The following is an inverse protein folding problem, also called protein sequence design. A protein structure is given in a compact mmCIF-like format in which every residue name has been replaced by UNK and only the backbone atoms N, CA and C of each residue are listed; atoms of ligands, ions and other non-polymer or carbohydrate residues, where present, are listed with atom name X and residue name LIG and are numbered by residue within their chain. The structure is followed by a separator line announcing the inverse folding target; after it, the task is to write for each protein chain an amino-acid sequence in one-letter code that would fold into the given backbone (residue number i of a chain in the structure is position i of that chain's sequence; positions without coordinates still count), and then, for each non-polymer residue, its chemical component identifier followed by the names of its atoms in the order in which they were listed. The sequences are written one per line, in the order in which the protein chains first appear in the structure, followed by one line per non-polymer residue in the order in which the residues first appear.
data_IF_422349045730
#
_entry.id   IF_422349045730
#
_cell.length_a   1.000
_cell.length_b   1.000
_cell.length_c   1.000
_cell.angle_alpha   90.00
_cell.angle_beta   90.00
_cell.angle_gamma   90.00
#
_symmetry.space_group_name_H-M   'P 1'
#
loop_
_entity.id
_entity.type
_entity.pdbx_description
1 polymer ?
#
# COMPACT_ATOMS: atom_id res chain seq x y z
N UNK A 1 -5.84 -15.06 -14.86
CA UNK A 1 -6.07 -14.68 -13.60
C UNK A 1 -7.46 -13.97 -12.85
N UNK A 2 -8.16 -15.46 -12.24
CA UNK A 2 -9.34 -14.79 -11.45
C UNK A 2 -9.27 -14.26 -10.29
N UNK A 3 -9.74 -12.96 -10.33
CA UNK A 3 -9.70 -12.11 -8.96
C UNK A 3 -10.72 -12.00 -8.25
N UNK A 4 -10.77 -13.41 -7.16
CA UNK A 4 -12.47 -13.91 -6.52
C UNK A 4 -13.08 -12.80 -5.82
N UNK A 5 -12.61 -11.93 -5.17
CA UNK A 5 -13.10 -10.22 -4.33
C UNK A 5 -12.56 -9.18 -5.09
N UNK A 6 -13.57 -8.33 -5.00
CA UNK A 6 -12.89 -6.87 -5.13
C UNK A 6 -11.74 -6.22 -4.56
N UNK A 7 -11.88 -6.41 -3.26
CA UNK A 7 -9.90 -6.19 -2.49
C UNK A 7 -9.10 -6.46 -3.27
N UNK A 8 -9.04 -7.79 -4.06
CA UNK A 8 -7.91 -8.19 -4.69
C UNK A 8 -7.35 -7.37 -5.85
N UNK A 9 -8.96 -7.02 -6.77
CA UNK A 9 -8.66 -5.96 -7.58
C UNK A 9 -7.94 -4.81 -7.26
N UNK A 10 -8.74 -3.97 -6.60
CA UNK A 10 -8.05 -2.95 -6.21
C UNK A 10 -6.63 -2.78 -5.76
N UNK A 11 -6.06 -4.02 -4.92
CA UNK A 11 -4.99 -3.83 -4.78
C UNK A 11 -4.22 -4.47 -5.71
N UNK A 12 -4.13 -5.04 -6.79
CA UNK A 12 -3.88 -4.85 -8.00
C UNK A 12 -3.60 -3.99 -8.55
N UNK A 13 -4.92 -3.34 -8.78
CA UNK A 13 -4.99 -1.17 -9.51
C UNK A 13 -3.26 -0.55 -8.74
N UNK A 14 -3.81 -0.58 -7.62
CA UNK A 14 -2.74 0.30 -6.79
C UNK A 14 -1.25 -0.43 -6.90
N UNK A 15 -0.89 -1.94 -6.96
CA UNK A 15 0.47 -2.26 -7.06
C UNK A 15 0.98 -2.01 -9.21
N UNK A 16 -0.18 -1.79 -9.96
CA UNK A 16 0.26 -1.40 -11.15
C UNK A 16 0.68 0.28 -11.19
N UNK A 17 -0.18 0.80 -10.73
CA UNK A 17 0.24 2.39 -10.55
C UNK A 17 1.67 2.68 -10.26
N UNK A 18 1.68 1.96 -8.68
CA UNK A 18 2.70 2.35 -8.87
C UNK A 18 4.54 2.30 -9.66
N UNK A 19 4.19 1.48 -10.26
CA UNK A 19 5.37 1.51 -11.12
C UNK A 19 5.87 2.60 -12.08
N UNK A 20 4.48 3.61 -12.33
CA UNK A 20 4.56 4.50 -13.24
C UNK A 20 4.88 5.80 -12.19
N UNK A 21 4.34 5.90 -10.96
CA UNK A 21 4.31 7.06 -10.32
C UNK A 21 5.30 7.92 -10.06
N UNK A 22 6.51 6.57 -9.57
CA UNK A 22 7.79 7.52 -9.17
C UNK A 22 8.54 8.19 -10.37
N UNK A 23 8.22 7.63 -11.44
CA UNK A 23 8.77 8.29 -12.41
C UNK A 23 8.14 9.84 -13.30
N UNK A 24 6.93 9.96 -12.93
CA UNK A 24 6.13 11.13 -12.79
C UNK A 24 6.80 11.94 -11.68
N UNK A 25 6.34 11.63 -10.03
CA UNK A 25 7.25 12.03 -9.16
C UNK A 25 8.19 12.59 -9.64
N UNK A 26 9.48 11.73 -9.33
CA UNK A 26 10.91 12.28 -9.57
C UNK A 26 10.49 13.01 -10.80
N UNK A 27 10.32 13.08 -11.80
CA UNK A 27 10.11 13.95 -13.11
C UNK A 27 9.45 15.40 -12.93
N UNK A 28 8.93 15.68 -11.99
CA UNK A 28 8.25 16.92 -11.14
C UNK A 28 9.24 17.95 -10.18
N UNK A 29 9.42 16.82 -9.54
CA UNK A 29 9.84 17.00 -8.51
C UNK A 29 11.37 17.49 -8.27
N UNK A 30 12.37 16.61 -9.26
CA UNK A 30 13.84 16.37 -9.32
C UNK A 30 14.57 16.23 -10.30
N UNK A 31 15.13 17.94 -10.65
CA UNK A 31 15.52 17.77 -12.02
C UNK A 31 16.66 17.10 -12.33
N UNK A 32 17.39 16.15 -11.30
CA UNK A 32 18.28 15.45 -11.91
C UNK A 32 17.91 13.79 -12.49
N UNK A 33 16.46 13.45 -12.52
CA UNK A 33 15.56 12.85 -12.75
C UNK A 33 15.77 12.87 -14.44
N UNK A 34 16.22 12.10 -15.14
CA UNK A 34 16.40 11.32 -16.19
C UNK A 34 15.69 10.12 -16.85
N UNK A 35 15.61 10.43 -18.35
CA UNK A 35 14.88 9.45 -18.99
C UNK A 35 15.11 7.97 -19.13
N UNK A 36 16.46 7.53 -19.17
CA UNK A 36 17.22 6.32 -19.27
C UNK A 36 17.05 5.70 -17.24
N UNK A 37 17.05 6.67 -16.51
CA UNK A 37 16.67 6.59 -15.02
C UNK A 37 15.19 5.79 -14.91
N UNK A 38 14.23 6.21 -15.25
CA UNK A 38 12.73 6.45 -15.46
C UNK A 38 12.64 4.90 -16.32
N UNK A 39 12.94 4.43 -17.39
CA UNK A 39 12.99 3.71 -18.23
C UNK A 39 13.54 2.13 -17.49
N UNK A 40 15.08 2.82 -16.85
CA UNK A 40 15.43 1.41 -15.78
C UNK A 40 14.45 0.61 -14.35
N UNK A 41 13.93 1.88 -14.14
CA UNK A 41 12.84 1.80 -12.84
C UNK A 41 11.85 1.40 -13.49
N UNK A 42 11.47 1.40 -14.45
CA UNK A 42 10.00 0.42 -14.89
C UNK A 42 10.10 -1.09 -15.13
N UNK A 43 11.42 -0.94 -15.73
CA UNK A 43 11.40 -2.05 -16.62
C UNK A 43 12.34 -2.99 -15.28
N UNK A 44 12.87 -2.81 -14.36
CA UNK A 44 13.38 -3.19 -13.31
C UNK A 44 12.12 -3.91 -12.03
N UNK A 45 11.37 -2.84 -12.08
CA UNK A 45 10.03 -3.04 -11.06
C UNK A 45 9.29 -4.24 -11.90
N UNK A 46 9.00 -3.60 -13.33
CA UNK A 46 8.23 -4.96 -13.99
C UNK A 46 8.90 -6.47 -13.90
N UNK A 47 9.58 -6.13 -14.24
CA UNK A 47 10.43 -7.53 -14.46
C UNK A 47 10.95 -8.27 -12.43
N UNK A 48 11.69 -7.44 -11.39
CA UNK A 48 11.12 -8.28 -10.32
C UNK A 48 10.06 -8.50 -9.59
N UNK A 49 8.70 -7.28 -10.05
CA UNK A 49 7.42 -7.62 -9.25
C UNK A 49 6.77 -8.38 -10.14
N UNK A 50 6.56 -8.48 -11.22
CA UNK A 50 5.65 -9.05 -11.94
C UNK A 50 6.04 -10.00 -12.65
N UNK A 51 6.61 -10.04 -13.44
CA UNK A 51 7.52 -10.67 -14.44
C UNK A 51 8.04 -12.45 -14.18
N UNK A 52 9.03 -11.97 -13.19
CA UNK A 52 9.80 -12.97 -12.34
C UNK A 52 8.49 -13.76 -11.26
N UNK A 53 8.10 -13.11 -10.37
CA UNK A 53 6.86 -13.65 -9.44
C UNK A 53 6.14 -14.73 -10.41
N UNK A 54 5.25 -14.37 -11.34
CA UNK A 54 4.62 -14.92 -12.02
C UNK A 54 5.30 -15.89 -13.26
N UNK A 55 6.46 -15.74 -13.87
CA UNK A 55 7.00 -17.05 -14.29
C UNK A 55 7.75 -18.14 -13.97
N UNK A 56 8.72 -17.69 -12.69
CA UNK A 56 9.66 -18.20 -11.93
C UNK A 56 8.53 -19.44 -10.67
N UNK A 57 7.61 -19.75 -10.72
CA UNK A 57 6.68 -20.51 -9.94
C UNK A 57 6.08 -21.64 -11.36
N UNK A 58 6.04 -21.14 -12.61
CA UNK A 58 5.65 -21.86 -13.57
C UNK A 58 6.99 -22.60 -14.05
N UNK A 59 8.23 -22.43 -14.12
CA UNK A 59 9.64 -22.78 -14.96
C UNK A 59 10.10 -23.82 -13.79
N UNK A 60 9.84 -23.47 -12.35
CA UNK A 60 10.02 -24.44 -11.07
C UNK A 60 8.93 -24.56 -10.66
N UNK A 61 8.16 -25.62 -10.82
CA UNK A 61 7.53 -26.21 -10.12
C UNK A 61 8.00 -26.61 -8.77
N UNK A 62 8.80 -27.07 -8.49
CA UNK A 62 9.31 -27.70 -6.82
C UNK A 62 8.83 -26.49 -6.32
N UNK A 63 9.49 -25.09 -6.33
CA UNK A 63 9.15 -24.03 -5.79
C UNK A 63 7.65 -23.87 -5.13
N UNK A 64 6.69 -24.44 -5.50
CA UNK A 64 5.15 -24.91 -4.69
C UNK A 64 5.03 -25.44 -3.49
N UNK A 65 6.15 -26.73 -3.59
CA UNK A 65 5.87 -27.34 -3.04
C UNK A 65 7.24 -27.51 -1.80
N UNK A 66 8.10 -26.35 -2.07
CA UNK A 66 9.68 -26.53 -1.22
C UNK A 66 8.83 -25.90 0.11
N UNK A 67 9.07 -26.86 1.53
CA UNK A 67 8.64 -26.22 3.06
C UNK A 67 8.95 -24.64 3.46
N UNK A 68 10.00 -24.18 3.02
CA UNK A 68 10.35 -23.00 2.98
C UNK A 68 9.86 -21.90 2.32
N UNK A 69 9.28 -22.11 1.29
CA UNK A 69 8.35 -21.60 0.82
C UNK A 69 6.62 -21.78 1.35
N UNK A 70 6.37 -22.47 2.35
CA UNK A 70 5.43 -22.72 2.57
C UNK A 70 4.91 -22.44 4.10
N UNK A 71 5.78 -21.42 4.49
CA UNK A 71 5.59 -20.37 5.70
C UNK A 71 4.24 -19.55 5.77
N UNK A 72 3.68 -19.97 7.17
CA UNK A 72 2.11 -18.81 7.78
C UNK A 72 2.84 -18.39 8.66
N UNK A 73 1.70 -17.40 8.73
CA UNK A 73 1.91 -16.03 9.96
C UNK A 73 1.24 -17.35 11.11
N UNK A 74 1.80 -17.29 12.35
CA UNK A 74 1.56 -17.69 13.94
C UNK A 74 -0.32 -17.21 14.05
N UNK A 75 -1.07 -18.24 13.98
CA UNK A 75 -2.34 -18.33 14.37
C UNK A 75 -2.16 -17.48 15.93
N UNK A 76 -2.60 -16.15 16.05
CA UNK A 76 -2.97 -15.24 17.43
C UNK A 76 -4.16 -15.34 17.64
N UNK A 77 -4.77 -15.77 18.84
CA UNK A 77 -5.78 -15.00 19.84
C UNK A 77 -6.01 -14.16 20.28
N UNK A 78 -6.94 -13.63 19.90
CA UNK A 78 -7.23 -11.93 20.26
C UNK A 78 -8.27 -11.85 20.94
N UNK A 79 -8.45 -11.34 21.90
CA UNK A 79 -9.20 -11.20 22.77
C UNK A 79 -10.00 -10.21 22.78
N UNK A 80 -10.78 -10.12 22.84
CA UNK A 80 -11.68 -8.22 22.33
C UNK A 80 -13.16 -8.44 23.70
N UNK A 81 -12.77 -7.09 24.57
CA UNK A 81 -13.84 -7.03 25.41
C UNK A 81 -14.76 -5.65 24.74
N UNK A 82 -16.24 -6.32 24.13
CA UNK A 82 -16.95 -5.32 23.72
C UNK A 82 -18.23 -5.95 24.78
N UNK A 83 -18.96 -5.03 24.90
CA UNK A 83 -20.91 -4.72 25.48
C UNK A 83 -21.57 -5.85 24.19
N UNK A 84 -22.06 -6.48 24.89
CA UNK A 84 -23.02 -7.77 23.61
C UNK A 84 -23.95 -6.71 23.26
N UNK A 85 -23.72 -7.11 21.76
CA UNK A 85 -25.28 -6.86 20.43
C UNK A 85 -26.32 -7.84 20.74
N UNK A 86 -27.09 -7.41 19.80
CA UNK A 86 -28.24 -8.38 19.97
C UNK A 86 -27.88 -9.82 19.10
N UNK A 87 -26.98 -9.91 17.96
CA UNK A 87 -26.44 -10.59 17.17
C UNK A 87 -25.23 -11.87 17.94
N UNK A 88 -24.85 -11.10 18.95
CA UNK A 88 -24.33 -12.03 19.81
C UNK A 88 -24.98 -13.10 20.80
N UNK A 89 -26.10 -11.82 21.54
CA UNK A 89 -26.91 -13.08 22.19
C UNK A 89 -27.66 -13.96 21.43
N UNK A 90 -27.78 -13.74 20.41
CA UNK A 90 -28.99 -14.96 19.27
C UNK A 90 -27.88 -15.85 19.43
N UNK A 91 -26.55 -15.59 18.82
CA UNK A 91 -25.16 -16.61 18.23
C UNK A 91 -24.75 -17.42 19.52
N UNK A 92 -25.41 -16.52 21.15
CA UNK A 92 -24.77 -17.29 22.41
C UNK A 92 -25.64 -18.41 22.74
N UNK A 93 -27.06 -18.13 22.57
CA UNK A 93 -28.42 -18.64 22.29
C UNK A 93 -28.08 -19.85 21.60
N UNK A 94 -28.00 -19.92 19.97
CA UNK A 94 -27.63 -21.02 19.70
C UNK A 94 -26.42 -21.75 19.91
N UNK A 95 -25.56 -21.07 20.21
CA UNK A 95 -24.13 -21.88 20.78
C UNK A 95 -25.02 -22.86 22.06
N UNK A 96 -25.62 -22.47 23.02
CA UNK A 96 -26.14 -23.27 24.34
C UNK A 96 -26.96 -24.24 23.36
N UNK A 97 -27.96 -24.18 22.66
CA UNK A 97 -28.98 -25.08 22.16
C UNK A 97 -28.06 -26.24 21.39
N UNK A 98 -27.04 -25.54 20.41
CA UNK A 98 -26.31 -26.40 19.93
C UNK A 98 -25.64 -27.58 21.32
N UNK A 99 -25.02 -26.93 22.03
CA UNK A 99 -24.04 -27.36 23.57
C UNK A 99 -25.33 -28.50 23.68
N UNK A 100 -26.76 -28.06 24.22
CA UNK A 100 -27.64 -28.93 24.63
C UNK A 100 -28.38 -30.55 23.76
N UNK A 101 -28.32 -30.02 22.89
CA UNK A 101 -28.42 -31.28 21.59
C UNK A 101 -27.19 -32.34 21.75
N UNK A 102 -25.92 -31.73 21.87
CA UNK A 102 -24.88 -33.12 22.16
C UNK A 102 -24.91 -34.07 22.92
N UNK A 103 -24.84 -35.01 22.55
CA UNK A 103 -24.84 -36.90 23.33
C UNK A 103 -24.32 -36.80 25.05
N UNK A 104 -24.35 -36.81 25.39
CA UNK A 104 -23.87 -36.85 26.78
C UNK A 104 -22.31 -37.38 27.01
N UNK A 105 -22.13 -38.54 26.11
CA UNK A 105 -20.51 -38.32 25.76
C UNK A 105 -19.78 -37.32 24.91
N UNK A 106 -20.01 -36.39 24.40
CA UNK A 106 -19.82 -35.59 23.58
C UNK A 106 -19.80 -34.29 24.87
N UNK A 107 -20.28 -34.21 25.98
CA UNK A 107 -20.32 -33.15 26.94
C UNK A 107 -19.08 -33.48 28.34
N UNK A 108 -18.95 -34.55 27.83
CA UNK A 108 -17.58 -35.06 29.16
C UNK A 108 -16.23 -34.27 28.58
N UNK A 109 -15.77 -32.84 29.36
CA UNK A 109 -14.81 -31.78 28.72
C UNK A 109 -15.20 -30.50 28.65
N UNK A 110 -16.45 -30.60 28.12
CA UNK A 110 -17.02 -29.22 27.01
C UNK A 110 -17.98 -28.22 28.74
N UNK A 111 -17.44 -27.14 28.97
CA UNK A 111 -18.72 -26.47 30.12
C UNK A 111 -19.46 -25.73 29.16
N UNK A 112 -20.64 -25.89 29.55
CA UNK A 112 -21.75 -25.35 29.05
C UNK A 112 -21.56 -23.26 28.71
N UNK A 113 -21.81 -22.70 27.50
CA UNK A 113 -21.72 -21.38 27.66
C UNK A 113 -22.34 -20.78 28.61
N UNK A 114 -21.64 -19.99 28.82
CA UNK A 114 -23.05 -18.84 29.54
C UNK A 114 -23.60 -18.09 28.95
N UNK A 115 -24.85 -17.70 29.66
CA UNK A 115 -25.96 -17.24 28.71
C UNK A 115 -25.15 -15.74 29.38
N UNK A 116 -25.28 -14.42 28.20
CA UNK A 116 -25.19 -13.02 27.68
C UNK A 116 -26.43 -12.42 27.89
N UNK A 117 -26.18 -10.95 28.30
CA UNK A 117 -27.13 -10.09 28.44
C UNK A 117 -27.00 -8.90 27.08
N UNK A 118 -28.13 -8.58 26.73
CA UNK A 118 -27.59 -7.02 25.58
C UNK A 118 -26.77 -6.32 26.68
N UNK A 119 -26.15 -5.79 26.20
CA UNK A 119 -25.08 -4.68 26.85
C UNK A 119 -23.93 -5.20 27.96
N UNK A 120 -24.15 -6.59 28.21
CA UNK A 120 -23.31 -7.35 29.23
C UNK A 120 -21.80 -7.16 28.20
N UNK A 121 -20.92 -6.72 29.34
CA UNK A 121 -19.73 -7.10 28.93
C UNK A 121 -18.91 -8.11 29.23
N UNK A 122 -18.72 -8.84 28.03
CA UNK A 122 -17.63 -10.38 27.41
C UNK A 122 -16.48 -10.39 26.48
N UNK A 123 -15.67 -10.82 26.94
CA UNK A 123 -14.54 -11.44 26.23
C UNK A 123 -15.11 -12.17 24.89
N UNK A 124 -14.99 -12.06 24.03
CA UNK A 124 -14.57 -12.96 22.76
C UNK A 124 -13.36 -13.22 22.14
N UNK A 125 -13.08 -14.57 21.93
CA UNK A 125 -11.60 -15.15 21.79
C UNK A 125 -12.14 -15.17 20.04
N UNK A 126 -11.10 -14.30 19.36
CA UNK A 126 -10.80 -14.71 18.17
C UNK A 126 -9.66 -15.10 17.74
N UNK A 127 -9.62 -16.17 17.26
CA UNK A 127 -8.29 -16.93 16.66
C UNK A 127 -8.22 -16.65 15.06
N UNK A 128 -7.53 -16.13 14.86
CA UNK A 128 -6.59 -15.06 13.68
C UNK A 128 -6.58 -16.13 12.21
N UNK A 129 -6.67 -16.17 11.34
CA UNK A 129 -6.59 -17.40 10.63
C UNK A 129 -5.24 -17.41 9.69
N UNK A 130 -4.45 -18.31 10.27
CA UNK A 130 -3.19 -18.45 9.46
C UNK A 130 -3.21 -18.12 8.24
N UNK A 131 -2.35 -17.23 7.17
CA UNK A 131 -1.91 -16.66 5.98
C UNK A 131 -0.68 -16.83 5.44
N UNK A 132 -0.60 -17.58 4.34
CA UNK A 132 0.52 -17.72 3.76
C UNK A 132 1.41 -16.34 3.60
N UNK A 133 2.73 -16.45 4.11
CA UNK A 133 3.98 -15.59 3.63
C UNK A 133 4.04 -14.64 2.42
N UNK A 134 4.65 -15.84 1.75
CA UNK A 134 5.04 -15.97 0.07
C UNK A 134 4.06 -15.76 -0.91
N UNK A 135 3.08 -16.59 -0.55
CA UNK A 135 1.98 -16.74 -1.74
C UNK A 135 0.93 -15.70 -1.68
N UNK A 136 0.88 -15.08 -2.76
CA UNK A 136 -0.22 -14.22 -3.10
C UNK A 136 -1.98 -14.80 -3.05
N UNK A 137 -2.29 -16.18 -3.22
CA UNK A 137 -3.36 -16.89 -3.22
C UNK A 137 -3.34 -17.54 -2.09
N UNK A 138 -2.23 -17.75 -0.87
CA UNK A 138 -2.47 -18.80 0.04
C UNK A 138 -1.72 -20.11 -0.56
N UNK A 139 -2.02 -20.99 0.25
CA UNK A 139 -1.21 -22.40 0.53
C UNK A 139 -2.69 -23.39 0.35
N UNK A 140 -2.54 -23.76 -0.78
CA UNK A 140 -3.92 -25.10 -0.94
C UNK A 140 -3.04 -26.48 -0.79
N UNK A 141 -3.88 -27.47 0.22
CA UNK A 141 -3.74 -28.90 0.26
C UNK A 141 -4.27 -29.65 -0.95
N UNK A 142 -3.42 -29.66 -1.49
CA UNK A 142 -3.07 -30.59 -2.93
C UNK A 142 -3.77 -32.25 -2.64
N UNK A 143 -4.61 -33.10 -2.80
CA UNK A 143 -5.10 -34.38 -2.89
C UNK A 143 -4.60 -34.77 -1.09
N UNK A 144 -5.42 -33.89 -0.19
CA UNK A 144 -5.82 -33.77 1.33
C UNK A 144 -4.05 -34.19 2.48
N UNK A 145 -2.85 -34.37 1.48
CA UNK A 145 -1.47 -34.63 2.35
C UNK A 145 -0.74 -33.41 1.87
N UNK A 146 -0.50 -33.47 0.53
CA UNK A 146 0.67 -31.89 0.00
C UNK A 146 0.10 -30.57 0.30
N UNK A 147 0.85 -30.15 0.55
CA UNK A 147 0.87 -28.43 1.00
C UNK A 147 1.38 -27.59 -0.14
N UNK A 148 0.58 -27.09 -1.31
CA UNK A 148 1.12 -26.42 -2.65
C UNK A 148 0.70 -24.90 -2.55
N UNK A 149 1.43 -23.98 -2.78
CA UNK A 149 2.14 -22.42 -2.72
C UNK A 149 0.90 -21.97 -4.48
N UNK A 150 0.36 -21.06 -4.36
CA UNK A 150 -0.92 -21.04 -5.21
C UNK A 150 -0.56 -19.05 -5.74
N UNK A 151 -0.99 -19.01 -6.62
CA UNK A 151 -0.29 -17.31 -7.28
C UNK A 151 0.82 -16.97 -7.56
N UNK A 152 1.22 -15.82 -7.37
CA UNK A 152 2.23 -15.80 -7.86
C UNK A 152 3.28 -15.51 -6.37
N UNK A 153 4.64 -15.16 -6.30
CA UNK A 153 5.76 -15.44 -5.13
C UNK A 153 6.25 -13.85 -4.82
N UNK A 154 6.16 -13.44 -3.77
CA UNK A 154 6.59 -12.11 -3.10
C UNK A 154 8.23 -12.27 -3.19
N UNK A 155 8.89 -11.92 -3.57
CA UNK A 155 10.34 -12.13 -3.68
C UNK A 155 11.01 -11.19 -2.76
N UNK A 156 10.70 -9.89 -2.65
CA UNK A 156 10.44 -9.19 -1.69
C UNK A 156 10.71 -9.94 0.04
N UNK A 157 9.83 -10.41 0.65
CA UNK A 157 9.17 -11.19 1.18
C UNK A 157 10.00 -12.97 2.02
N UNK A 158 10.59 -12.88 0.49
CA UNK A 158 11.62 -14.39 0.41
C UNK A 158 12.89 -13.69 0.78
N UNK A 159 13.16 -12.21 -0.04
CA UNK A 159 14.37 -11.78 -0.12
C UNK A 159 14.99 -11.53 2.25
N UNK A 160 13.66 -10.50 2.16
CA UNK A 160 13.48 -10.57 3.68
C UNK A 160 13.59 -11.26 4.87
N UNK A 161 13.41 -12.63 4.83
CA UNK A 161 13.34 -13.91 4.82
C UNK A 161 15.10 -14.48 5.28
N UNK A 162 15.19 -14.23 4.26
CA UNK A 162 16.69 -14.94 3.74
C UNK A 162 17.47 -14.13 4.25
N UNK A 163 17.29 -12.58 4.68
CA UNK A 163 18.01 -11.96 5.60
C UNK A 163 17.86 -12.06 7.10
N UNK A 164 17.04 -13.05 7.41
CA UNK A 164 16.82 -13.47 8.67
C UNK A 164 15.21 -12.49 9.30
N UNK A 165 15.21 -11.90 9.16
CA UNK A 165 13.49 -11.15 9.52
C UNK A 165 12.49 -12.40 9.43
N UNK A 166 12.12 -12.60 10.88
CA UNK A 166 11.16 -13.54 11.32
C UNK A 166 9.38 -13.17 10.77
N UNK A 167 9.69 -13.52 9.63
CA UNK A 167 8.13 -12.75 9.17
C UNK A 167 7.18 -13.88 9.61
N UNK A 168 7.11 -14.82 10.66
CA UNK A 168 6.32 -15.53 10.78
C UNK A 168 5.38 -15.07 12.50
N UNK A 169 6.11 -13.86 13.28
CA UNK A 169 5.91 -13.05 13.84
C UNK A 169 5.37 -12.18 13.75
N UNK A 170 5.09 -11.52 12.58
CA UNK A 170 4.42 -10.66 11.98
C UNK A 170 3.01 -11.12 12.11
N UNK A 171 2.08 -9.82 11.98
CA UNK A 171 0.16 -10.16 11.71
C UNK A 171 0.62 -10.18 9.96
N UNK A 172 -0.33 -10.76 9.74
CA UNK A 172 -0.38 -10.79 7.86
C UNK A 172 -0.35 -8.85 7.29
N UNK A 173 -1.18 -8.50 7.73
CA UNK A 173 -1.63 -7.10 7.41
C UNK A 173 0.09 -6.73 7.58
N UNK A 174 0.63 -6.89 8.52
CA UNK A 174 2.15 -5.96 8.67
C UNK A 174 3.08 -6.61 7.34
N UNK A 175 3.34 -7.73 7.23
CA UNK A 175 3.78 -8.53 6.35
C UNK A 175 3.30 -7.37 4.63
N UNK A 176 2.17 -7.88 4.31
CA UNK A 176 1.73 -7.15 3.14
C UNK A 176 1.87 -5.47 3.19
N UNK A 177 1.69 -4.72 4.26
CA UNK A 177 2.18 -3.44 4.37
C UNK A 177 4.01 -3.38 3.67
N UNK A 178 4.90 -4.41 5.08
CA UNK A 178 6.06 -4.42 4.21
C UNK A 178 6.13 -4.58 2.88
N UNK A 179 5.75 -5.49 2.41
CA UNK A 179 5.84 -5.88 0.78
C UNK A 179 5.20 -4.53 -0.22
N UNK A 180 4.15 -4.07 0.08
CA UNK A 180 3.64 -2.69 -0.73
C UNK A 180 5.03 -1.36 -0.36
N UNK A 181 5.29 -1.79 0.58
CA UNK A 181 6.22 -0.63 1.06
C UNK A 181 7.64 -0.57 0.24
N UNK A 182 8.22 -1.86 -0.20
CA UNK A 182 9.21 -2.35 -0.77
C UNK A 182 8.67 -1.72 -2.19
N UNK A 183 8.01 -2.52 -2.99
CA UNK A 183 7.22 -2.07 -3.84
C UNK A 183 7.33 -0.73 -4.53
N UNK A 184 6.59 -0.14 -3.38
CA UNK A 184 6.57 1.59 -3.57
C UNK A 184 7.89 2.19 -3.65
N UNK A 185 8.86 1.86 -2.92
CA UNK A 185 10.02 2.77 -2.41
C UNK A 185 11.02 2.33 -3.44
N UNK A 186 11.02 1.29 -3.99
CA UNK A 186 12.12 0.62 -5.07
C UNK A 186 12.30 1.40 -6.51
N UNK A 187 11.29 1.70 -7.15
CA UNK A 187 11.50 2.61 -7.93
C UNK A 187 12.04 3.87 -7.79
N UNK A 188 11.44 4.23 -6.84
CA UNK A 188 12.34 5.78 -6.58
C UNK A 188 14.06 5.44 -6.09
N UNK A 189 14.14 4.70 -5.41
CA UNK A 189 15.53 3.71 -5.33
C UNK A 189 16.33 3.78 -6.35
N UNK A 190 15.85 3.10 -7.51
CA UNK A 190 16.59 2.88 -9.22
C UNK A 190 16.80 4.36 -9.78
N UNK A 191 15.55 4.95 -9.71
CA UNK A 191 15.97 6.19 -10.20
C UNK A 191 17.10 7.41 -9.20
N UNK A 192 16.63 7.41 -8.51
CA UNK A 192 17.70 8.49 -7.73
C UNK A 192 19.29 7.34 -8.14
N UNK A 193 19.43 6.36 -8.14
CA UNK A 193 20.59 5.54 -8.08
C UNK A 193 21.20 6.02 -9.72
N UNK A 194 20.00 5.33 -10.51
CA UNK A 194 20.54 5.57 -11.95
C UNK A 194 20.59 7.17 -12.48
N UNK A 195 20.03 7.89 -11.90
CA UNK A 195 19.75 9.33 -12.12
C UNK A 195 21.46 10.49 -11.42
N UNK A 196 22.07 9.02 -10.59
CA UNK A 196 23.26 9.80 -9.74
C UNK A 196 24.40 9.26 -11.12
N UNK A 197 24.22 7.98 -11.67
CA UNK A 197 25.08 7.49 -12.58
C UNK A 197 24.80 8.45 -13.87
N UNK A 198 24.13 8.27 -14.53
CA UNK A 198 23.63 9.13 -16.18
C UNK A 198 23.90 10.57 -15.60
N UNK A 199 24.81 11.46 -16.22
CA UNK A 199 24.89 12.98 -16.09
C UNK A 199 23.54 13.48 -17.26
N UNK A 200 23.23 14.17 -17.13
CA UNK A 200 22.74 15.21 -18.61
C UNK A 200 23.19 16.01 -19.18
N UNK A 201 23.29 15.53 -20.58
CA UNK A 201 23.67 16.50 -21.22
C UNK A 201 23.66 17.80 -21.67
N UNK A 202 24.16 19.39 -21.75
CA UNK A 202 24.14 20.12 -22.32
C UNK A 202 22.76 20.78 -22.28
N UNK A 203 22.24 20.27 -23.66
CA UNK A 203 21.19 20.25 -24.66
C UNK A 203 19.77 19.86 -23.22
N UNK A 204 19.75 18.43 -22.61
CA UNK A 204 18.65 18.13 -22.10
C UNK A 204 18.41 19.18 -21.09
N UNK A 205 19.72 19.83 -20.17
CA UNK A 205 19.66 21.42 -19.08
C UNK A 205 18.93 22.12 -19.57
N UNK A 206 19.09 22.32 -20.81
CA UNK A 206 18.21 23.80 -21.36
C UNK A 206 16.92 23.09 -22.14
N UNK A 207 16.63 21.92 -22.35
CA UNK A 207 15.33 21.85 -22.21
C UNK A 207 14.70 21.62 -20.71
N UNK A 208 14.94 20.98 -19.51
CA UNK A 208 14.54 20.97 -18.60
C UNK A 208 14.55 22.43 -17.96
N UNK A 209 15.51 23.63 -18.33
CA UNK A 209 15.30 24.81 -17.69
C UNK A 209 13.76 25.68 -18.58
N UNK A 210 13.45 25.04 -19.26
CA UNK A 210 12.27 25.75 -20.46
C UNK A 210 11.42 24.96 -19.75
N UNK A 211 11.16 23.40 -19.45
CA UNK A 211 10.27 23.11 -18.62
C UNK A 211 10.22 23.42 -17.69
N UNK A 212 10.57 23.72 -16.78
CA UNK A 212 10.76 23.99 -15.18
C UNK A 212 10.28 25.39 -14.86
N UNK A 213 10.55 26.31 -15.58
CA UNK A 213 10.15 27.40 -15.77
C UNK A 213 8.99 28.00 -16.57
N UNK A 214 8.16 27.09 -17.29
CA UNK A 214 7.01 26.99 -18.17
C UNK A 214 6.00 26.40 -17.30
N UNK A 215 6.31 25.81 -16.63
CA UNK A 215 5.17 24.86 -15.23
C UNK A 215 4.92 26.09 -14.34
N UNK A 216 6.39 26.96 -14.04
CA UNK A 216 6.03 28.15 -13.17
C UNK A 216 5.19 28.85 -13.16
N UNK A 217 5.22 29.51 -14.87
CA UNK A 217 4.82 30.88 -15.50
C UNK A 217 3.04 30.55 -15.23
N UNK A 218 2.55 31.67 -14.48
CA UNK A 218 0.86 31.63 -14.34
C UNK A 218 0.38 31.96 -15.53
N UNK A 219 -0.71 30.99 -15.70
CA UNK A 219 -1.21 31.25 -17.00
C UNK A 219 -2.46 32.28 -17.26
N UNK A 220 -2.22 33.32 -17.93
CA UNK A 220 -3.18 34.28 -18.35
C UNK A 220 -4.07 34.27 -19.22
N UNK A 221 -5.51 34.23 -18.93
CA UNK A 221 -6.74 34.42 -19.71
C UNK A 221 -6.62 34.98 -21.02
N UNK A 222 -5.80 36.09 -21.20
CA UNK A 222 -5.13 36.77 -22.20
C UNK A 222 -3.99 36.18 -22.85
N UNK A 223 -4.16 35.86 -24.19
CA UNK A 223 -3.60 35.26 -24.77
C UNK A 223 -1.96 35.74 -25.04
N UNK A 224 -1.93 37.42 -25.63
CA UNK A 224 -0.75 37.62 -25.99
C UNK A 224 0.20 38.40 -24.56
N UNK A 225 -0.64 38.24 -23.47
CA UNK A 225 -0.30 38.25 -22.12
C UNK A 225 0.46 37.50 -22.06
N UNK A 226 0.16 35.96 -21.91
CA UNK A 226 0.79 34.47 -21.60
C UNK A 226 1.45 34.40 -22.34
N UNK A 227 1.42 34.99 -23.80
CA UNK A 227 3.45 34.55 -24.53
C UNK A 227 4.47 35.76 -23.91
N UNK A 228 4.12 36.85 -23.29
CA UNK A 228 4.68 37.49 -23.47
C UNK A 228 5.24 36.94 -22.07
N UNK A 229 3.87 36.44 -21.00
CA UNK A 229 5.06 35.86 -19.66
C UNK A 229 5.97 34.85 -20.06
N UNK A 230 5.76 33.62 -20.85
CA UNK A 230 6.40 33.05 -21.39
C UNK A 230 7.51 33.41 -21.77
N UNK A 231 7.74 34.70 -22.38
CA UNK A 231 9.02 35.14 -23.13
C UNK A 231 9.79 35.25 -22.49
N UNK A 232 9.35 35.85 -21.64
CA UNK A 232 10.30 36.59 -19.94
C UNK A 232 10.59 35.69 -19.39
N UNK A 233 9.76 34.48 -19.02
CA UNK A 233 10.34 33.20 -17.98
C UNK A 233 11.07 31.97 -18.87
N UNK A 234 11.22 32.28 -20.18
CA UNK A 234 12.39 31.86 -20.83
C UNK A 234 13.65 32.23 -21.09
N UNK A 235 13.55 33.40 -21.18
CA UNK A 235 14.81 34.49 -21.41
C UNK A 235 15.49 34.10 -20.18
N UNK A 236 14.54 34.10 -19.01
CA UNK A 236 15.19 33.99 -17.77
C UNK A 236 14.70 32.66 -16.88
N UNK A 237 15.67 31.57 -17.08
CA UNK A 237 14.96 30.20 -16.51
C UNK A 237 15.19 30.32 -15.01
N UNK A 238 15.74 31.28 -14.40
CA UNK A 238 16.34 31.42 -12.81
C UNK A 238 15.04 32.31 -12.55
N UNK A 239 14.28 32.91 -12.96
CA UNK A 239 13.35 34.17 -12.53
C UNK A 239 12.74 33.27 -11.22
N UNK A 240 12.14 32.20 -11.41
CA UNK A 240 11.40 32.06 -10.17
C UNK A 240 12.17 31.04 -8.93
N UNK A 241 13.52 30.84 -9.43
CA UNK A 241 14.29 30.65 -8.18
C UNK A 241 14.21 30.64 -7.02
N UNK A 242 14.12 31.58 -6.10
CA UNK A 242 13.66 32.19 -5.08
C UNK A 242 12.72 31.72 -4.42
N UNK A 243 11.18 31.01 -5.30
CA UNK A 243 10.43 30.01 -4.74
C UNK A 243 10.50 29.02 -4.44
N UNK A 244 11.43 28.47 -4.53
CA UNK A 244 12.23 26.98 -3.66
C UNK A 244 12.30 26.77 -2.71
N UNK A 245 11.68 25.75 -2.23
CA UNK A 245 12.28 25.44 -0.55
C UNK A 245 13.79 25.05 -0.70
N UNK A 246 14.66 24.63 -1.42
CA UNK A 246 15.80 24.22 -1.37
C UNK A 246 16.82 24.87 -2.28
N UNK A 247 16.94 26.21 -2.26
CA UNK A 247 17.74 27.24 -3.35
C UNK A 247 19.27 26.08 -3.13
N UNK A 248 19.55 26.03 -4.79
CA UNK A 248 21.05 25.58 -5.42
C UNK A 248 21.43 24.29 -5.14
N UNK A 249 19.90 23.46 -4.65
CA UNK A 249 19.76 22.27 -5.43
C UNK A 249 19.25 21.73 -6.71
N UNK A 250 18.83 20.46 -7.04
CA UNK A 250 18.48 20.26 -8.14
C UNK A 250 16.65 19.75 -7.41
N UNK A 251 16.44 20.31 -6.73
CA UNK A 251 14.92 19.97 -6.34
C UNK A 251 14.19 21.08 -6.59
N UNK A 252 12.95 21.06 -7.22
CA UNK A 252 11.71 21.81 -7.33
C UNK A 252 10.71 21.80 -6.86
N UNK A 253 11.25 21.86 -5.70
CA UNK A 253 10.63 21.42 -4.69
C UNK A 253 9.90 23.20 -4.08
N UNK A 254 8.52 23.48 -4.28
CA UNK A 254 8.23 25.23 -4.38
C UNK A 254 8.11 25.19 -2.58
N UNK A 255 8.05 26.69 -2.12
CA UNK A 255 7.48 27.16 -0.69
C UNK A 255 6.36 26.93 -0.71
N UNK A 256 5.65 26.50 0.31
CA UNK A 256 4.14 26.76 0.58
C UNK A 256 3.83 28.72 0.71
N UNK A 257 2.74 28.88 -0.13
CA UNK A 257 2.68 30.40 -0.16
C UNK A 257 1.23 30.29 0.88
N UNK A 258 1.06 31.89 0.84
CA UNK A 258 -0.30 32.19 1.73
C UNK A 258 -1.49 31.60 1.26
N UNK A 259 -1.30 31.50 -0.15
CA UNK A 259 -2.66 30.89 -0.91
C UNK A 259 -3.07 29.22 -0.62
N UNK A 260 -2.27 28.71 -0.75
CA UNK A 260 -1.62 27.28 -0.60
C UNK A 260 -2.38 26.71 0.97
N UNK A 261 -1.35 27.53 2.10
CA UNK A 261 -1.58 27.64 3.16
C UNK A 261 -3.21 27.82 3.97
N UNK A 262 -3.72 28.74 3.51
CA UNK A 262 -5.69 28.30 3.36
C UNK A 262 -5.87 27.67 3.06
N UNK A 263 -5.72 27.45 1.88
CA UNK A 263 -6.43 26.27 1.45
C UNK A 263 -6.44 24.74 2.15
N UNK A 264 -4.76 24.52 2.45
CA UNK A 264 -4.58 23.32 3.52
C UNK A 264 -5.51 23.63 4.73
N UNK A 265 -5.32 24.96 5.25
CA UNK A 265 -6.32 24.63 6.05
C UNK A 265 -7.69 24.95 6.19
N UNK A 266 -8.76 25.05 5.24
CA UNK A 266 -9.88 25.18 4.87
C UNK A 266 -10.04 23.50 4.21
N UNK A 267 -8.93 22.46 4.17
CA UNK A 267 -9.52 21.36 3.52
C UNK A 267 -9.32 20.34 4.86
N UNK A 268 -8.81 20.59 5.56
CA UNK A 268 -8.25 20.40 7.23
C UNK A 268 -9.75 20.33 8.22
N UNK A 269 -9.96 21.95 8.02
CA UNK A 269 -11.51 22.13 9.04
C UNK A 269 -12.36 21.37 8.19
N UNK A 270 -12.21 20.87 6.67
CA UNK A 270 -13.95 20.23 6.34
C UNK A 270 -13.76 19.00 6.61
N UNK A 271 -12.45 17.95 6.58
CA UNK A 271 -12.40 16.85 7.41
C UNK A 271 -12.80 17.07 8.79
N UNK A 272 -12.32 17.93 9.88
CA UNK A 272 -13.30 17.79 11.17
C UNK A 272 -14.98 18.25 10.87
N UNK A 273 -14.75 18.98 10.12
CA UNK A 273 -16.52 18.96 10.02
C UNK A 273 -17.43 17.64 9.21
N UNK A 274 -16.73 17.09 8.42
CA UNK A 274 -17.47 15.66 8.02
C UNK A 274 -17.00 14.58 9.09
N UNK A 275 -15.89 14.22 9.64
CA UNK A 275 -15.90 13.61 11.55
C UNK A 275 -16.80 13.97 12.43
N UNK A 276 -17.28 15.53 12.67
CA UNK A 276 -18.07 16.24 13.83
C UNK A 276 -19.22 15.31 13.16
N UNK A 277 -19.72 15.46 12.15
CA UNK A 277 -21.14 15.01 11.66
C UNK A 277 -21.01 13.31 11.65
N UNK A 278 -20.03 12.83 11.41
CA UNK A 278 -20.51 10.76 11.42
C UNK A 278 -20.41 10.77 12.96
N UNK A 279 -20.05 11.56 13.85
CA UNK A 279 -19.58 11.29 15.08
C UNK A 279 -21.05 11.81 15.70
N UNK A 280 -21.57 12.75 15.34
CA UNK A 280 -22.85 13.26 15.97
C UNK A 280 -23.67 12.04 15.14
N UNK A 281 -24.04 11.98 14.09
CA UNK A 281 -24.70 10.63 13.79
C UNK A 281 -24.52 9.34 14.45
N UNK A 282 -23.20 8.50 14.60
CA UNK A 282 -23.10 7.56 15.01
C UNK A 282 -23.56 7.40 16.74
N UNK A 283 -23.75 8.65 17.18
CA UNK A 283 -24.62 9.38 18.54
C UNK A 283 -25.83 9.49 18.65
N UNK A 284 -26.48 9.53 17.63
CA UNK A 284 -27.52 9.98 17.24
C UNK A 284 -28.53 8.65 17.39
N UNK A 285 -28.03 7.79 16.59
CA UNK A 285 -28.08 6.54 16.30
C UNK A 285 -27.68 5.30 17.24
N UNK A 286 -27.73 5.52 18.81
CA UNK A 286 -27.29 4.85 19.43
C UNK A 286 -28.99 4.89 20.94
#
# INVERSE_FOLDING_TARGET
MRYDNLFSQMKFFWEWGVVFSAGFWMGILWRRTNRRAVWYSILLTMVLFFLVPLVLPGVFTNLRSNQELLLTTKSRIVEREYAAQKVDVVERNAEITRWEQLSQDKREGIKRPAMIKEGERFVKRYKLPEKSIFWTQGIETQDGQSLTGKGMISLELVLLQKLGFKLQNNTYALNETIRIIIRALFPFLVIVTCSFLYKHTPEEKNILDRFYVKMRTKVHEDREKDMIELDMSYADPRRFAHKRMFPGTQWEILKLNKEDAVGLMVAVAMVFVILGLLFLVVNLGG
#
